data_IF_267774624924
#
_entry.id   IF_267774624924
#
_cell.length_a   1.000
_cell.length_b   1.000
_cell.length_c   1.000
_cell.angle_alpha   90.00
_cell.angle_beta   90.00
_cell.angle_gamma   90.00
#
_symmetry.space_group_name_H-M   'P 1'
#
loop_
_entity.id
_entity.type
_entity.pdbx_description
1 polymer ?
#
# COMPACT_ATOMS: atom_id res chain seq x y z
N UNK A 1 9.86 -19.25 -19.46
CA UNK A 1 9.89 -20.93 -19.21
C UNK A 1 8.50 -21.79 -19.01
N UNK A 2 7.88 -21.87 -19.95
CA UNK A 2 6.84 -22.62 -20.22
C UNK A 2 6.80 -23.64 -18.52
N UNK A 3 5.85 -22.38 -17.88
CA UNK A 3 5.16 -22.94 -16.74
C UNK A 3 3.26 -23.06 -16.94
N UNK A 4 3.09 -23.28 -18.41
CA UNK A 4 1.70 -23.64 -19.19
C UNK A 4 1.78 -24.84 -18.48
N UNK A 5 0.51 -24.90 -17.41
CA UNK A 5 -0.35 -26.66 -17.05
C UNK A 5 -1.65 -27.04 -17.66
N UNK A 6 -1.41 -27.66 -18.38
CA UNK A 6 -2.51 -28.44 -19.24
C UNK A 6 -4.06 -28.48 -17.90
N UNK A 7 -5.26 -28.22 -18.51
CA UNK A 7 -6.34 -27.97 -17.69
C UNK A 7 -7.11 -29.69 -16.98
N UNK A 8 -6.71 -30.67 -17.97
CA UNK A 8 -6.83 -31.85 -17.07
C UNK A 8 -5.89 -32.21 -16.39
N UNK A 9 -4.76 -31.63 -15.58
CA UNK A 9 -3.64 -31.49 -14.86
C UNK A 9 -3.61 -31.16 -13.60
N UNK A 10 -4.63 -30.34 -13.36
CA UNK A 10 -4.89 -29.62 -12.23
C UNK A 10 -5.60 -30.18 -11.33
N UNK A 11 -4.77 -30.11 -9.80
CA UNK A 11 -5.29 -31.21 -8.98
C UNK A 11 -6.45 -30.46 -7.87
N UNK A 12 -7.66 -30.19 -8.87
CA UNK A 12 -8.50 -29.50 -7.85
C UNK A 12 -9.75 -30.06 -9.11
N UNK A 13 -11.06 -29.80 -8.40
CA UNK A 13 -11.87 -30.30 -9.09
C UNK A 13 -12.64 -29.00 -9.91
N UNK A 14 -12.30 -28.93 -11.25
CA UNK A 14 -12.14 -27.99 -12.36
C UNK A 14 -13.63 -27.95 -12.64
N UNK A 15 -14.63 -28.49 -12.61
CA UNK A 15 -15.99 -28.05 -13.04
C UNK A 15 -16.49 -27.52 -11.70
N UNK A 16 -16.20 -27.40 -10.51
CA UNK A 16 -17.07 -26.63 -9.69
C UNK A 16 -16.12 -25.70 -9.25
N UNK A 17 -14.44 -25.55 -9.62
CA UNK A 17 -14.41 -24.26 -9.90
C UNK A 17 -14.81 -23.64 -11.44
N UNK A 18 -14.96 -23.84 -12.22
CA UNK A 18 -15.49 -23.44 -13.11
C UNK A 18 -17.37 -22.62 -12.65
N UNK A 19 -17.65 -23.77 -12.40
CA UNK A 19 -19.35 -23.19 -11.96
C UNK A 19 -19.51 -21.47 -11.15
N UNK A 20 -18.20 -21.53 -10.42
CA UNK A 20 -18.08 -20.39 -9.91
C UNK A 20 -17.45 -19.09 -10.18
N UNK A 21 -16.11 -19.69 -10.71
CA UNK A 21 -15.13 -18.49 -11.28
C UNK A 21 -14.92 -17.99 -12.76
N UNK A 22 -15.95 -18.93 -13.28
CA UNK A 22 -15.55 -18.53 -14.62
C UNK A 22 -14.72 -20.39 -15.38
N UNK A 23 -15.08 -20.38 -16.52
CA UNK A 23 -14.00 -21.34 -17.28
C UNK A 23 -13.04 -20.89 -17.57
N UNK A 24 -12.21 -21.75 -17.39
CA UNK A 24 -10.46 -21.59 -17.19
C UNK A 24 -9.75 -21.42 -18.60
N UNK A 25 -9.28 -20.50 -18.87
CA UNK A 25 -8.83 -19.82 -20.46
C UNK A 25 -6.72 -20.64 -20.17
N UNK A 26 -6.27 -20.30 -19.02
CA UNK A 26 -5.38 -20.74 -18.96
C UNK A 26 -4.97 -21.45 -17.71
N UNK A 27 -3.78 -21.67 -17.05
CA UNK A 27 -3.42 -22.29 -15.76
C UNK A 27 -1.73 -22.49 -15.83
N UNK A 28 -0.92 -21.67 -14.83
CA UNK A 28 0.34 -21.61 -15.39
C UNK A 28 0.38 -22.00 -12.83
N UNK A 29 1.78 -22.86 -13.41
CA UNK A 29 2.10 -23.09 -11.59
C UNK A 29 3.15 -22.30 -11.49
N UNK A 30 3.36 -21.74 -10.22
CA UNK A 30 3.94 -21.09 -9.82
C UNK A 30 4.83 -21.40 -9.15
N UNK A 31 4.78 -22.41 -8.14
CA UNK A 31 5.15 -22.89 -7.26
C UNK A 31 4.41 -24.31 -6.69
N UNK A 32 5.24 -25.37 -5.67
CA UNK A 32 4.28 -26.04 -5.07
C UNK A 32 3.32 -26.12 -4.54
N UNK A 33 1.89 -26.70 -5.15
CA UNK A 33 0.61 -26.48 -5.21
C UNK A 33 0.10 -24.94 -4.89
N UNK A 34 0.62 -24.29 -6.02
CA UNK A 34 0.16 -22.87 -5.93
C UNK A 34 -0.34 -22.44 -7.79
N UNK A 35 -1.10 -22.21 -8.36
CA UNK A 35 -1.75 -22.01 -9.69
C UNK A 35 -1.87 -20.94 -9.97
N UNK A 36 -1.62 -19.99 -10.55
CA UNK A 36 -2.32 -19.09 -11.56
C UNK A 36 -2.71 -19.41 -12.46
N UNK A 37 -4.61 -18.98 -11.95
CA UNK A 37 -5.44 -19.43 -12.99
C UNK A 37 -6.09 -17.92 -13.60
N UNK A 38 -6.66 -18.12 -15.10
CA UNK A 38 -6.75 -16.88 -15.84
C UNK A 38 -8.29 -17.57 -16.64
N UNK A 39 -9.52 -16.87 -16.26
CA UNK A 39 -10.68 -17.31 -16.22
C UNK A 39 -11.04 -16.66 -17.52
N UNK A 40 -12.12 -17.08 -18.94
CA UNK A 40 -13.06 -16.35 -19.58
C UNK A 40 -14.23 -15.36 -18.13
N UNK A 41 -14.39 -13.73 -19.34
CA UNK A 41 -15.75 -13.37 -18.45
C UNK A 41 -16.88 -14.01 -18.76
N UNK A 42 -17.22 -13.57 -17.26
CA UNK A 42 -19.13 -14.65 -16.79
C UNK A 42 -19.68 -13.29 -17.38
N UNK A 43 -20.51 -13.64 -18.33
CA UNK A 43 -21.54 -12.05 -18.87
C UNK A 43 -22.36 -11.64 -17.98
N UNK A 44 -22.68 -12.21 -16.71
CA UNK A 44 -23.74 -11.57 -16.10
C UNK A 44 -22.87 -10.51 -14.72
N UNK A 45 -21.83 -10.86 -14.55
CA UNK A 45 -20.79 -9.87 -13.46
C UNK A 45 -20.28 -9.26 -14.57
N UNK A 46 -19.86 -7.98 -14.04
CA UNK A 46 -19.23 -6.94 -14.61
C UNK A 46 -17.73 -7.01 -14.44
N UNK A 47 -17.31 -8.40 -13.81
CA UNK A 47 -15.55 -8.97 -13.50
C UNK A 47 -15.24 -9.08 -14.65
N UNK A 48 -14.33 -8.56 -15.32
CA UNK A 48 -13.39 -8.90 -16.16
C UNK A 48 -12.56 -10.06 -15.95
N UNK A 49 -12.50 -10.86 -16.82
CA UNK A 49 -11.34 -11.97 -16.76
C UNK A 49 -10.86 -12.14 -15.65
N UNK A 50 -11.08 -12.99 -14.73
CA UNK A 50 -10.60 -13.23 -13.35
C UNK A 50 -9.18 -14.08 -13.45
N UNK A 51 -8.18 -13.07 -12.80
CA UNK A 51 -6.69 -13.60 -12.26
C UNK A 51 -6.72 -13.89 -11.11
N UNK A 52 -6.43 -15.24 -10.92
CA UNK A 52 -6.70 -16.01 -9.81
C UNK A 52 -5.34 -16.70 -9.44
N UNK A 53 -5.18 -16.93 -7.77
CA UNK A 53 -4.36 -17.67 -7.37
C UNK A 53 -5.64 -18.75 -6.81
N UNK A 54 -5.04 -20.26 -6.82
CA UNK A 54 -5.37 -21.17 -6.53
C UNK A 54 -4.27 -22.24 -5.55
N UNK A 55 -4.84 -22.28 -4.33
CA UNK A 55 -3.48 -22.92 -3.16
C UNK A 55 -4.20 -24.33 -2.71
N UNK A 56 -3.29 -25.11 -3.25
CA UNK A 56 -4.15 -26.16 -2.76
C UNK A 56 -3.07 -26.33 -0.86
N UNK A 57 -4.05 -27.11 -0.50
CA UNK A 57 -4.37 -27.39 1.12
C UNK A 57 -2.75 -27.90 1.70
N UNK A 58 -1.92 -28.51 1.15
CA UNK A 58 -0.84 -29.02 1.36
C UNK A 58 0.52 -28.22 0.82
N UNK A 59 0.19 -27.27 0.12
CA UNK A 59 1.41 -26.27 -0.37
C UNK A 59 2.43 -26.06 0.77
N UNK A 60 3.64 -26.19 0.27
CA UNK A 60 4.67 -26.34 1.24
C UNK A 60 5.17 -24.65 1.20
N UNK A 61 4.31 -23.73 0.00
CA UNK A 61 5.01 -22.53 0.10
C UNK A 61 4.20 -21.69 0.44
N UNK A 62 3.01 -22.07 0.91
CA UNK A 62 2.31 -21.26 1.52
C UNK A 62 2.07 -21.31 2.90
N UNK A 63 1.98 -20.99 3.97
CA UNK A 63 1.89 -21.08 5.65
C UNK A 63 0.91 -21.10 5.96
N UNK A 64 0.15 -21.62 7.09
CA UNK A 64 -0.86 -21.81 7.58
C UNK A 64 -1.65 -20.55 7.84
N UNK A 65 -0.87 -19.52 8.12
CA UNK A 65 -1.33 -18.35 8.47
C UNK A 65 -1.51 -17.20 7.17
N UNK A 66 -0.76 -17.57 6.07
CA UNK A 66 -1.42 -16.91 5.50
C UNK A 66 -2.27 -17.80 4.64
N UNK A 67 -2.75 -18.54 4.42
CA UNK A 67 -4.21 -19.58 4.38
C UNK A 67 -4.99 -19.24 4.63
N UNK A 68 -5.18 -19.04 5.75
CA UNK A 68 -6.30 -18.01 6.36
C UNK A 68 -7.15 -16.90 5.58
N UNK A 69 -6.04 -16.21 4.97
CA UNK A 69 -6.62 -14.95 3.84
C UNK A 69 -7.72 -15.82 2.41
N UNK A 70 -7.78 -16.85 1.91
CA UNK A 70 -8.01 -17.33 1.14
C UNK A 70 -9.29 -17.03 1.17
N UNK A 71 -9.80 -17.50 -0.21
CA UNK A 71 -11.27 -17.72 -0.12
C UNK A 71 -11.54 -19.64 -0.14
N UNK A 72 -11.89 -20.49 0.61
CA UNK A 72 -12.36 -21.97 0.19
C UNK A 72 -13.23 -22.42 -0.83
N UNK A 73 -12.87 -22.88 -1.90
CA UNK A 73 -13.46 -23.52 -3.09
C UNK A 73 -14.51 -24.34 -2.20
N UNK A 74 -16.32 -24.30 -2.73
CA UNK A 74 -16.97 -25.29 -1.62
C UNK A 74 -17.01 -26.10 -1.86
N UNK A 75 -16.83 -27.08 -2.93
CA UNK A 75 -16.55 -28.35 -3.69
C UNK A 75 -15.26 -29.42 -2.67
N UNK A 76 -14.38 -28.58 -2.44
CA UNK A 76 -12.70 -28.93 -1.73
C UNK A 76 -12.28 -27.49 -0.99
N UNK A 77 -13.15 -27.47 0.63
CA UNK A 77 -12.56 -26.28 1.32
C UNK A 77 -11.26 -25.93 1.65
N UNK A 78 -10.59 -27.30 1.66
CA UNK A 78 -8.96 -27.74 1.48
C UNK A 78 -8.49 -26.51 0.40
N UNK A 79 -8.67 -26.44 -0.80
CA UNK A 79 -8.54 -25.36 -1.85
C UNK A 79 -9.11 -24.12 -1.76
N UNK A 80 -7.90 -23.37 -1.37
CA UNK A 80 -7.89 -21.85 -1.68
C UNK A 80 -7.79 -21.02 -2.39
N UNK A 81 -8.97 -20.03 -3.03
CA UNK A 81 -8.91 -18.96 -4.36
C UNK A 81 -8.64 -17.76 -3.46
N UNK A 82 -8.17 -17.08 -4.38
CA UNK A 82 -7.87 -15.67 -4.06
C UNK A 82 -7.69 -15.18 -5.87
N UNK A 83 -8.40 -13.60 -5.46
CA UNK A 83 -8.23 -12.62 -6.64
C UNK A 83 -6.82 -12.11 -6.31
N UNK A 84 -5.96 -12.58 -7.74
CA UNK A 84 -5.16 -11.34 -8.21
C UNK A 84 -5.41 -9.92 -8.60
N UNK A 85 -6.51 -9.71 -9.17
CA UNK A 85 -6.71 -8.16 -9.79
C UNK A 85 -7.75 -7.55 -8.56
N UNK A 86 -7.78 -7.98 -7.45
CA UNK A 86 -8.80 -7.11 -6.48
C UNK A 86 -8.10 -6.00 -6.12
N UNK A 87 -8.97 -5.39 -5.63
CA UNK A 87 -8.92 -3.91 -5.06
C UNK A 87 -7.59 -4.00 -4.44
N UNK A 88 -7.11 -2.70 -4.36
CA UNK A 88 -5.80 -2.57 -3.73
C UNK A 88 -5.56 -3.05 -2.42
N UNK A 89 -6.84 -2.51 -1.44
CA UNK A 89 -6.58 -2.65 -0.22
C UNK A 89 -7.36 -4.06 0.73
N UNK A 90 -6.92 -5.19 -0.90
CA UNK A 90 -7.69 -6.70 -0.62
C UNK A 90 -6.27 -7.22 -0.13
N UNK A 91 -6.86 -7.10 1.22
CA UNK A 91 -5.55 -8.00 1.91
C UNK A 91 -4.46 -9.56 1.77
N UNK A 92 -6.18 -10.05 0.93
CA UNK A 92 -5.92 -11.54 0.54
C UNK A 92 -4.60 -11.93 -0.28
N UNK A 93 -4.60 -10.80 -1.44
CA UNK A 93 -4.03 -10.57 -2.46
C UNK A 93 -2.49 -10.23 -2.43
N UNK A 94 -2.09 -9.48 -1.20
CA UNK A 94 -1.00 -9.06 -1.06
C UNK A 94 -0.08 -10.03 -0.10
N UNK A 95 -1.01 -10.69 0.70
CA UNK A 95 -0.33 -11.87 1.82
C UNK A 95 -0.20 -12.45 1.23
N UNK A 96 -0.94 -13.51 0.09
CA UNK A 96 -0.41 -14.39 -1.37
C UNK A 96 0.84 -14.45 -2.35
N UNK A 97 0.74 -12.98 -2.83
CA UNK A 97 1.95 -12.22 -3.53
C UNK A 97 3.11 -12.08 -2.70
N UNK A 98 2.97 -12.14 -1.70
CA UNK A 98 4.61 -12.05 -0.52
C UNK A 98 4.83 -13.48 -0.43
N UNK A 99 3.95 -14.56 -0.14
CA UNK A 99 4.56 -15.54 0.34
C UNK A 99 5.12 -16.52 -1.00
N UNK A 100 4.16 -16.75 -2.02
CA UNK A 100 5.24 -17.11 -3.36
C UNK A 100 6.15 -16.54 -3.51
N UNK A 101 6.15 -15.27 -3.61
CA UNK A 101 7.61 -14.58 -4.03
C UNK A 101 8.56 -14.62 -2.62
N UNK A 102 8.31 -14.79 -1.66
CA UNK A 102 9.02 -15.24 -0.77
C UNK A 102 9.48 -16.64 -0.59
N UNK A 103 8.50 -17.50 -1.14
CA UNK A 103 9.08 -18.49 -1.93
C UNK A 103 9.75 -19.07 -2.97
N UNK A 104 9.40 -18.27 -3.83
CA UNK A 104 10.73 -18.04 -4.92
C UNK A 104 11.90 -17.56 -4.75
N UNK A 105 12.40 -16.62 -3.73
CA UNK A 105 13.15 -16.06 -3.38
C UNK A 105 14.24 -17.09 -2.52
N UNK A 106 13.69 -17.62 -1.46
CA UNK A 106 14.39 -18.64 -0.69
C UNK A 106 14.59 -19.64 -1.34
N UNK A 107 14.31 -19.91 -2.56
CA UNK A 107 14.58 -21.33 -3.46
C UNK A 107 15.93 -21.03 -4.82
N UNK A 108 15.78 -19.61 -4.83
CA UNK A 108 16.45 -19.27 -5.45
C UNK A 108 15.90 -19.10 -7.30
N UNK A 109 14.41 -19.05 -7.08
CA UNK A 109 14.40 -18.81 -8.35
C UNK A 109 13.98 -17.20 -9.16
N UNK A 110 13.88 -17.03 -9.94
CA UNK A 110 13.40 -15.85 -10.12
C UNK A 110 12.35 -14.65 -9.65
N UNK A 111 11.54 -13.37 -9.56
CA UNK A 111 10.90 -13.06 -9.63
C UNK A 111 10.18 -12.66 -10.67
N UNK A 112 9.31 -12.41 -11.20
CA UNK A 112 8.52 -12.06 -12.53
C UNK A 112 9.62 -10.45 -12.71
N UNK A 113 9.47 -10.32 -14.07
CA UNK A 113 10.21 -8.81 -14.46
C UNK A 113 9.45 -7.66 -13.55
N UNK A 114 10.23 -6.81 -12.76
CA UNK A 114 9.50 -5.47 -12.41
C UNK A 114 9.62 -5.91 -11.17
N UNK A 115 8.90 -7.01 -10.40
CA UNK A 115 8.49 -7.15 -9.67
C UNK A 115 9.82 -7.08 -7.99
N UNK A 116 9.32 -7.02 -6.93
CA UNK A 116 10.17 -6.73 -5.47
C UNK A 116 9.82 -7.39 -4.74
N UNK A 117 10.31 -7.99 -3.79
CA UNK A 117 9.55 -8.70 -2.32
C UNK A 117 9.61 -7.62 -1.39
N UNK A 118 10.55 -7.00 -1.51
CA UNK A 118 10.49 -5.38 -0.93
C UNK A 118 9.15 -4.62 -1.23
N UNK A 119 8.80 -4.06 -1.72
CA UNK A 119 7.91 -3.44 -2.72
C UNK A 119 6.48 -4.25 -2.20
N UNK A 120 6.25 -5.48 -2.58
CA UNK A 120 5.30 -6.31 -2.19
C UNK A 120 4.87 -6.62 -0.39
N UNK A 121 6.06 -6.45 0.54
CA UNK A 121 5.81 -6.61 1.59
C UNK A 121 5.28 -5.25 1.90
N UNK A 122 5.73 -4.11 2.07
CA UNK A 122 5.92 -2.90 2.35
C UNK A 122 4.52 -2.25 2.07
N UNK A 123 3.71 -2.58 0.82
CA UNK A 123 2.57 -2.46 0.56
C UNK A 123 1.69 -2.94 1.35
N UNK A 124 2.06 -4.56 1.74
CA UNK A 124 1.30 -5.10 2.98
C UNK A 124 1.16 -4.80 4.25
N UNK A 125 2.70 -3.96 4.46
CA UNK A 125 1.96 -3.37 5.84
C UNK A 125 1.23 -2.24 5.63
N UNK A 126 0.58 -1.51 4.54
CA UNK A 126 -0.23 -0.79 4.95
C UNK A 126 -1.38 -1.25 4.94
N UNK A 127 -1.80 -2.30 3.96
CA UNK A 127 -2.92 -2.91 3.67
C UNK A 127 -2.97 -3.84 4.88
N UNK A 128 -2.45 -4.91 5.80
CA UNK A 128 -2.75 -5.87 6.19
C UNK A 128 -1.16 -5.78 7.10
N UNK A 129 -1.09 -4.96 8.13
CA UNK A 129 -0.50 -4.88 9.18
C UNK A 129 -0.04 -5.62 10.17
N UNK A 130 -1.49 -6.58 10.22
CA UNK A 130 -1.74 -7.76 11.21
C UNK A 130 -0.66 -8.88 11.04
N UNK A 131 -0.44 -9.16 9.48
CA UNK A 131 0.50 -10.03 8.97
C UNK A 131 1.76 -9.69 8.50
N UNK A 132 1.80 -8.50 7.90
CA UNK A 132 3.30 -7.62 7.69
C UNK A 132 4.41 -6.96 8.79
N UNK A 133 3.44 -6.58 9.89
CA UNK A 133 3.64 -5.72 10.87
C UNK A 133 3.10 -3.93 10.69
N UNK A 134 3.44 -3.35 11.44
CA UNK A 134 2.97 -1.96 11.04
C UNK A 134 4.19 -1.56 10.46
N UNK A 135 4.30 0.07 10.19
CA UNK A 135 5.47 0.42 9.78
C UNK A 135 6.60 1.00 10.69
N UNK A 136 7.60 0.62 10.97
CA UNK A 136 8.85 1.33 11.53
C UNK A 136 9.15 3.12 11.54
N UNK A 137 8.98 3.22 12.89
CA UNK A 137 9.09 4.83 12.88
C UNK A 137 10.37 5.20 12.15
N UNK A 138 10.56 5.89 11.79
CA UNK A 138 12.19 6.07 11.10
C UNK A 138 12.97 6.71 12.06
N UNK A 139 14.15 5.90 12.27
CA UNK A 139 15.04 6.25 13.05
C UNK A 139 15.85 7.45 12.35
N UNK A 140 15.62 8.05 11.25
CA UNK A 140 16.68 9.18 10.24
C UNK A 140 15.83 9.74 9.57
N UNK A 141 16.17 10.90 9.73
CA UNK A 141 15.69 11.96 8.54
C UNK A 141 16.74 12.61 7.79
N UNK A 142 16.18 13.37 6.92
CA UNK A 142 17.16 13.86 6.29
C UNK A 142 17.62 15.75 6.75
N UNK A 143 17.30 16.10 8.41
CA UNK A 143 17.57 16.66 9.15
C UNK A 143 18.65 15.95 10.51
N UNK A 144 18.56 14.53 10.48
CA UNK A 144 19.45 13.58 11.81
C UNK A 144 18.15 13.05 12.37
N UNK A 145 17.78 12.41 13.27
CA UNK A 145 17.21 11.33 13.79
C UNK A 145 16.31 12.25 14.81
N UNK A 146 15.04 11.75 14.70
CA UNK A 146 14.25 12.06 15.89
C UNK A 146 14.53 11.97 17.42
N UNK A 147 14.00 12.90 17.65
CA UNK A 147 14.18 13.21 18.81
C UNK A 147 12.52 13.10 19.75
N UNK A 148 11.75 13.27 19.05
CA UNK A 148 10.24 12.92 19.51
C UNK A 148 9.67 12.48 18.08
N UNK A 149 8.53 11.84 18.50
CA UNK A 149 7.83 11.43 17.75
C UNK A 149 6.11 11.13 17.62
N UNK A 150 5.51 11.34 16.95
CA UNK A 150 3.85 11.21 16.88
C UNK A 150 3.45 10.43 16.31
N UNK A 151 2.64 9.39 16.07
CA UNK A 151 2.17 8.61 15.21
C UNK A 151 0.41 8.89 15.09
N UNK A 152 0.06 9.70 14.02
CA UNK A 152 -1.34 9.80 13.35
C UNK A 152 -1.94 8.53 12.99
N UNK A 153 -1.42 7.69 11.99
CA UNK A 153 -1.79 6.42 11.41
C UNK A 153 -0.67 5.24 11.14
N UNK A 154 -0.83 4.61 10.43
CA UNK A 154 0.34 3.48 10.22
C UNK A 154 1.32 4.21 8.87
N UNK A 155 2.24 4.04 9.05
CA UNK A 155 3.00 4.35 7.90
C UNK A 155 3.03 6.29 7.68
N UNK A 156 2.44 6.81 8.92
CA UNK A 156 2.14 8.69 8.91
C UNK A 156 2.69 9.13 10.14
N UNK A 157 3.47 9.91 10.07
CA UNK A 157 4.23 9.97 11.56
C UNK A 157 4.65 11.51 11.46
N UNK A 158 4.68 12.20 12.51
CA UNK A 158 5.21 13.07 12.90
C UNK A 158 6.60 12.85 13.96
N UNK A 159 7.38 13.38 13.35
CA UNK A 159 8.54 13.29 13.83
C UNK A 159 9.70 14.74 13.88
N UNK A 160 9.74 15.10 15.06
CA UNK A 160 11.03 16.08 15.56
C UNK A 160 12.16 16.10 15.64
N UNK A 161 13.08 16.91 14.82
CA UNK A 161 14.02 16.97 14.52
C UNK A 161 15.00 18.62 15.08
N UNK A 162 16.27 18.46 15.22
CA UNK A 162 17.10 19.09 15.62
C UNK A 162 17.11 20.42 14.68
N UNK A 163 17.09 19.68 13.44
CA UNK A 163 17.42 20.77 12.67
C UNK A 163 16.05 21.22 11.83
N UNK A 164 15.22 21.05 11.73
CA UNK A 164 13.98 21.06 11.02
C UNK A 164 13.16 21.31 12.08
N UNK A 165 12.46 20.91 13.71
CA UNK A 165 11.79 20.94 13.69
C UNK A 165 10.92 19.56 13.93
N UNK A 166 9.42 20.22 13.81
CA UNK A 166 8.57 19.08 13.70
C UNK A 166 8.35 18.75 11.61
N UNK A 167 8.63 17.42 11.17
CA UNK A 167 8.33 16.89 9.90
C UNK A 167 7.61 15.85 9.76
N UNK A 168 6.90 15.94 9.07
CA UNK A 168 5.83 14.53 8.79
C UNK A 168 6.62 13.61 7.62
N UNK A 169 6.27 12.19 7.94
CA UNK A 169 7.06 11.31 7.04
C UNK A 169 5.87 10.07 6.78
N UNK A 170 6.10 9.88 5.51
CA UNK A 170 4.79 9.20 4.52
C UNK A 170 5.71 8.03 4.28
N UNK A 171 4.95 6.71 4.74
CA UNK A 171 5.35 5.95 4.08
C UNK A 171 5.54 5.81 2.83
N UNK A 172 6.20 4.77 2.12
CA UNK A 172 6.33 4.67 0.30
C UNK A 172 5.06 4.41 -0.40
N UNK A 173 4.23 3.46 0.14
CA UNK A 173 2.94 3.53 -0.98
C UNK A 173 1.87 4.39 -0.52
N UNK A 174 1.91 5.07 1.05
CA UNK A 174 0.92 5.95 1.18
C UNK A 174 0.74 7.57 0.54
N UNK A 175 2.03 7.47 -0.09
CA UNK A 175 2.49 8.50 -1.23
C UNK A 175 2.01 8.33 -2.67
N UNK A 176 1.64 6.65 -2.77
CA UNK A 176 0.48 6.81 -3.95
C UNK A 176 -0.40 7.64 -4.14
N UNK A 177 -1.24 8.17 -2.93
CA UNK A 177 -2.35 8.74 -3.19
C UNK A 177 -2.24 10.41 -3.13
N UNK A 178 -0.76 10.75 -3.35
CA UNK A 178 -0.49 12.18 -3.87
C UNK A 178 -0.11 12.56 -4.87
N UNK A 179 -0.48 14.03 -5.13
CA UNK A 179 -0.38 14.58 -6.55
C UNK A 179 1.14 14.23 -6.92
N UNK A 180 1.60 14.30 -8.17
CA UNK A 180 2.99 13.78 -8.29
C UNK A 180 3.83 15.09 -8.06
N UNK A 181 3.52 16.20 -8.03
CA UNK A 181 3.90 17.67 -7.94
C UNK A 181 4.33 17.52 -6.11
N UNK A 182 3.19 17.24 -5.56
CA UNK A 182 3.30 17.03 -4.25
C UNK A 182 4.61 15.78 -3.23
N UNK A 183 4.73 15.01 -4.37
CA UNK A 183 5.65 14.20 -4.20
C UNK A 183 7.13 15.07 -4.44
N UNK A 184 7.36 15.97 -5.40
CA UNK A 184 8.35 15.72 -5.85
C UNK A 184 8.52 17.04 -5.02
N UNK A 185 8.39 18.11 -3.56
CA UNK A 185 8.56 18.51 -3.11
C UNK A 185 8.98 17.78 -1.45
N UNK A 186 9.14 16.48 -1.65
CA UNK A 186 9.27 15.55 -0.68
C UNK A 186 11.07 15.52 -0.19
N UNK A 187 11.61 15.77 1.03
CA UNK A 187 13.04 15.22 1.23
C UNK A 187 13.23 13.88 0.74
N UNK A 188 14.02 13.47 0.49
CA UNK A 188 14.06 11.70 0.91
C UNK A 188 15.72 11.83 1.98
N UNK A 189 15.75 10.63 2.79
CA UNK A 189 17.13 10.41 3.50
C UNK A 189 18.37 10.24 1.70
N UNK A 190 19.41 9.89 2.16
CA UNK A 190 20.14 10.34 1.38
C UNK A 190 20.48 8.83 0.72
N UNK A 191 20.60 7.81 1.36
CA UNK A 191 20.07 6.50 1.40
C UNK A 191 19.51 6.19 -0.05
N UNK A 192 18.33 6.49 0.25
CA UNK A 192 17.04 6.27 -0.19
C UNK A 192 17.11 7.06 -2.53
N UNK A 193 17.74 8.58 -1.80
CA UNK A 193 18.31 9.14 -2.89
C UNK A 193 19.36 8.68 -3.70
N UNK A 194 20.49 8.24 -3.58
CA UNK A 194 21.51 7.54 -4.02
C UNK A 194 20.80 6.01 -4.86
N UNK A 195 19.90 5.46 -4.19
CA UNK A 195 19.66 3.82 -4.07
C UNK A 195 17.93 3.91 -4.92
N UNK A 196 17.39 5.02 -4.85
CA UNK A 196 16.54 5.23 -5.62
C UNK A 196 14.92 5.02 -4.77
N UNK A 197 13.65 5.92 -4.71
CA UNK A 197 12.96 5.57 -3.80
C UNK A 197 12.03 4.56 -3.97
N UNK A 198 11.96 3.82 -5.59
CA UNK A 198 11.12 3.39 -5.68
C UNK A 198 11.82 1.61 -5.78
N UNK A 199 12.96 1.30 -5.50
CA UNK A 199 13.83 0.08 -5.07
C UNK A 199 13.92 0.09 -3.15
N UNK A 200 14.03 1.12 -2.82
CA UNK A 200 14.35 1.12 -1.62
C UNK A 200 13.00 1.09 -0.20
N UNK A 201 11.69 1.55 -0.87
CA UNK A 201 10.45 1.96 -0.43
C UNK A 201 10.64 2.76 0.83
N UNK A 202 11.39 3.24 0.96
CA UNK A 202 11.77 4.11 2.24
C UNK A 202 10.54 5.39 2.27
N UNK A 203 11.11 6.26 3.15
CA UNK A 203 10.07 7.17 3.89
C UNK A 203 10.39 8.55 3.09
N UNK A 204 8.92 9.22 2.76
CA UNK A 204 9.11 10.67 2.03
C UNK A 204 8.88 11.94 3.46
N UNK A 205 9.72 13.02 3.17
CA UNK A 205 10.04 13.57 4.34
C UNK A 205 9.23 15.20 3.89
N UNK A 206 8.22 15.75 4.87
CA UNK A 206 8.15 17.33 4.79
C UNK A 206 8.03 18.10 5.44
N UNK A 207 8.92 19.14 5.52
CA UNK A 207 8.69 19.92 7.01
C UNK A 207 7.41 20.33 7.24
N UNK A 208 7.48 21.09 8.40
CA UNK A 208 5.89 21.56 9.05
C UNK A 208 5.30 22.28 7.27
N UNK A 209 5.82 23.25 7.42
CA UNK A 209 5.35 24.40 6.24
C UNK A 209 4.64 23.63 5.26
N UNK A 210 4.68 22.71 4.81
CA UNK A 210 4.78 22.02 3.54
C UNK A 210 4.14 20.98 3.79
N UNK A 211 4.06 20.09 4.69
CA UNK A 211 3.05 18.91 4.74
C UNK A 211 1.85 19.40 4.94
N UNK A 212 0.89 20.42 4.76
CA UNK A 212 -0.28 20.99 4.79
C UNK A 212 -0.69 20.02 3.23
N UNK A 213 0.06 19.81 2.07
CA UNK A 213 -0.46 19.37 1.13
C UNK A 213 -0.78 18.16 1.21
N UNK A 214 0.34 17.35 1.50
CA UNK A 214 0.03 16.11 1.78
C UNK A 214 -1.30 15.42 2.67
N UNK A 215 -1.19 16.55 3.89
CA UNK A 215 -2.20 15.73 4.72
C UNK A 215 -3.64 16.60 4.00
N UNK A 216 -3.83 17.23 3.82
CA UNK A 216 -5.08 17.82 2.83
C UNK A 216 -5.12 16.34 1.86
N UNK A 217 -4.64 16.65 1.11
CA UNK A 217 -4.94 15.35 -0.32
C UNK A 217 -5.51 14.12 0.67
N UNK A 218 -4.98 13.77 1.62
CA UNK A 218 -4.88 12.32 2.37
C UNK A 218 -6.56 12.45 3.15
N UNK A 219 -7.03 13.47 3.21
CA UNK A 219 -8.18 13.73 3.97
C UNK A 219 -9.11 13.83 2.90
N UNK A 220 -8.62 13.98 1.72
CA UNK A 220 -9.93 13.39 0.85
C UNK A 220 -9.93 12.37 0.05
N UNK A 221 -8.57 11.62 0.52
CA UNK A 221 -8.36 9.80 0.29
C UNK A 221 -9.32 9.33 1.58
N UNK A 222 -10.74 9.07 1.08
CA UNK A 222 -11.89 8.19 2.01
C UNK A 222 -11.96 8.75 3.46
N UNK A 223 -12.32 8.69 4.54
CA UNK A 223 -12.06 8.91 5.99
C UNK A 223 -11.30 8.39 6.55
N UNK A 224 -10.28 9.43 6.58
CA UNK A 224 -8.93 9.30 7.73
C UNK A 224 -9.48 9.12 8.93
N UNK A 225 -9.10 7.81 9.73
CA UNK A 225 -9.09 7.73 11.10
C UNK A 225 -8.66 8.94 12.46
N UNK A 226 -7.45 9.76 11.29
CA UNK A 226 -7.00 10.51 12.60
C UNK A 226 -7.04 12.30 11.89
N UNK A 227 -8.34 12.66 11.27
CA UNK A 227 -9.26 13.25 10.56
C UNK A 227 -9.17 14.44 11.97
N UNK A 228 -10.31 13.73 12.96
CA UNK A 228 -10.37 14.66 14.14
C UNK A 228 -9.17 15.11 14.70
N UNK A 229 -7.78 14.61 14.94
CA UNK A 229 -6.21 15.33 14.89
C UNK A 229 -6.19 16.73 14.01
N UNK A 230 -6.86 16.78 13.05
CA UNK A 230 -6.18 17.89 12.44
C UNK A 230 -7.66 19.06 12.56
N UNK A 231 -6.81 20.57 12.70
CA UNK A 231 -7.42 21.60 13.02
C UNK A 231 -7.70 21.90 10.95
N UNK A 232 -9.24 21.06 10.58
CA UNK A 232 -9.75 21.52 8.82
C UNK A 232 -9.27 23.01 8.44
N UNK A 233 -9.68 23.50 9.40
CA UNK A 233 -10.00 25.20 8.90
C UNK A 233 -8.55 25.83 9.13
N UNK A 234 -7.84 25.69 9.97
CA UNK A 234 -6.29 26.17 9.51
C UNK A 234 -5.35 24.96 9.10
N UNK A 235 -6.18 24.06 8.51
CA UNK A 235 -4.92 23.31 7.35
C UNK A 235 -5.80 23.90 6.16
N UNK A 236 -6.59 23.87 5.50
CA UNK A 236 -7.08 24.81 4.76
C UNK A 236 -6.60 26.48 4.68
N UNK A 237 -6.42 27.08 5.30
CA UNK A 237 -5.73 28.26 5.46
C UNK A 237 -4.24 27.88 4.81
N UNK A 238 -3.71 26.96 5.99
CA UNK A 238 -2.09 26.73 5.39
C UNK A 238 -1.76 26.74 4.06
N UNK A 239 -3.25 25.00 3.54
CA UNK A 239 -2.94 25.04 2.36
C UNK A 239 -3.21 26.41 1.11
N UNK A 240 -3.70 27.07 1.24
CA UNK A 240 -3.69 28.36 0.68
C UNK A 240 -2.57 29.14 0.55
N UNK A 241 -2.10 29.23 1.86
CA UNK A 241 -0.46 30.20 1.68
C UNK A 241 0.50 29.24 1.26
N UNK A 242 0.39 27.65 1.06
CA UNK A 242 1.35 27.40 0.24
C UNK A 242 1.16 27.24 -1.02
N UNK A 243 -0.20 27.31 -1.86
CA UNK A 243 -0.17 27.64 -3.02
C UNK A 243 0.60 28.98 -3.40
N UNK A 244 1.08 29.92 -3.12
CA UNK A 244 1.74 30.73 -3.39
C UNK A 244 2.93 30.24 -4.42
N UNK A 245 3.27 29.92 -3.75
CA UNK A 245 4.88 29.07 -3.87
C UNK A 245 4.74 27.77 -5.01
N UNK A 246 3.65 26.64 -4.62
CA UNK A 246 3.42 25.30 -4.82
C UNK A 246 1.96 25.15 -5.76
N UNK A 247 1.73 25.93 -6.69
CA UNK A 247 0.25 26.44 -7.32
C UNK A 247 0.22 24.83 -8.05
N UNK A 248 0.69 23.70 -8.25
CA UNK A 248 0.32 22.81 -8.78
C UNK A 248 0.16 21.61 -8.08
N UNK A 249 0.22 21.79 -6.56
CA UNK A 249 0.28 20.64 -6.14
C UNK A 249 -1.26 20.34 -5.27
N UNK A 250 -2.20 20.99 -5.89
CA UNK A 250 -3.91 21.02 -5.98
C UNK A 250 -4.53 20.66 -7.05
N UNK A 251 -5.40 20.03 -6.98
CA UNK A 251 -6.65 19.44 -8.10
C UNK A 251 -7.51 21.35 -8.11
N UNK A 252 -7.59 21.35 -9.65
CA UNK A 252 -8.56 22.34 -9.82
C UNK A 252 -9.82 22.64 -8.99
N UNK A 253 -10.48 21.51 -8.86
CA UNK A 253 -11.50 21.30 -8.12
C UNK A 253 -11.28 20.94 -6.83
N UNK A 254 -10.43 20.87 -6.24
CA UNK A 254 -10.00 21.12 -4.86
C UNK A 254 -9.95 22.57 -4.21
N UNK A 255 -9.64 22.90 -5.37
CA UNK A 255 -9.39 24.78 -5.18
C UNK A 255 -11.34 25.57 -4.56
N UNK A 256 -11.95 25.18 -5.47
CA UNK A 256 -13.00 25.75 -5.10
C UNK A 256 -13.84 25.09 -3.99
N UNK A 257 -13.05 24.38 -3.39
CA UNK A 257 -13.51 23.76 -2.22
C UNK A 257 -12.55 25.03 -0.66
N UNK A 258 -11.41 25.06 -0.91
CA UNK A 258 -10.51 25.75 0.00
C UNK A 258 -11.77 27.23 0.38
N UNK A 259 -11.57 26.71 2.02
CA UNK A 259 -12.38 28.24 2.64
C UNK A 259 -11.70 29.14 3.65
N UNK A 260 -10.85 29.94 3.23
CA UNK A 260 -10.16 30.72 4.10
C UNK A 260 -10.91 31.25 5.50
N UNK A 261 -10.55 31.04 6.48
CA UNK A 261 -10.89 31.12 7.78
C UNK A 261 -9.67 32.06 8.48
N UNK A 262 -10.54 32.97 8.65
CA UNK A 262 -9.55 34.35 9.77
C UNK A 262 -8.99 33.75 10.80
N UNK A 263 -10.39 33.28 11.97
CA UNK A 263 -9.66 32.97 12.92
C UNK A 263 -9.37 31.68 13.34
N UNK A 264 -9.48 30.87 12.68
CA UNK A 264 -8.50 29.64 12.58
C UNK A 264 -7.25 29.35 12.56
N UNK A 265 -6.39 30.06 11.66
CA UNK A 265 -4.64 30.60 11.99
C UNK A 265 -4.46 29.54 10.94
N UNK A 266 -3.06 28.64 10.75
CA UNK A 266 -2.64 28.01 10.13
C UNK A 266 -1.92 26.80 11.00
N UNK A 267 -2.27 26.99 12.17
CA UNK A 267 -1.58 25.76 13.05
C UNK A 267 -2.50 24.92 13.29
N UNK A 268 -2.28 23.43 12.45
CA UNK A 268 -3.28 22.47 11.81
C UNK A 268 -3.11 21.64 12.22
N UNK A 269 -2.16 21.30 13.27
CA UNK A 269 -1.87 20.02 14.35
C UNK A 269 -1.14 20.85 15.80
N UNK A 270 -1.74 19.79 16.59
CA UNK A 270 -0.97 20.38 18.02
C UNK A 270 -0.03 19.35 18.26
N UNK A 271 1.03 19.13 17.92
CA UNK A 271 1.90 18.41 18.52
C UNK A 271 2.01 18.21 20.28
N UNK A 272 2.18 16.86 20.46
CA UNK A 272 2.31 16.38 22.08
C UNK A 272 3.61 17.83 22.86
N UNK A 273 3.08 18.27 24.53
CA UNK A 273 4.27 18.51 25.01
C UNK A 273 5.54 17.75 25.15
N UNK A 274 6.75 19.34 24.97
CA UNK A 274 7.87 18.28 25.16
C UNK A 274 7.63 17.73 27.05
N UNK A 275 7.92 16.60 27.44
CA UNK A 275 8.38 15.80 28.58
C UNK A 275 9.38 16.66 29.34
N UNK A 276 9.03 17.40 30.15
CA UNK A 276 9.82 18.54 30.95
C UNK A 276 10.72 18.14 31.80
#
# INVERSE_FOLDING_TARGET
MEHSVPISDLPFNVHAFESRYGKIRSAEKLCPGVFRILTVPIPLDQFICSDLFVVMADSPAIPLTAKSYGIPLESSPEVLVVYCNADYFDKSRWVMTYEIDKYLVDHNFPLPDGESLLEVRVRGMEVCPEYFGEFPIPTETPWGAPLQHDRLANGVFWLRTEKAGWVLALAYPICDSLLPETVKIAVLNPYDRENGIDKTCGFRFFKYEQSCLPLFQLLNCAQQPWSDRINTAALQNAVLYAREYNKNCIEADQIAELRHTPSAGTCYYLFPAEDA
#
